data_IF_648958908007
#
_entry.id   IF_648958908007
#
_cell.length_a   1.000
_cell.length_b   1.000
_cell.length_c   1.000
_cell.angle_alpha   90.00
_cell.angle_beta   90.00
_cell.angle_gamma   90.00
#
_symmetry.space_group_name_H-M   'P 1'
#
loop_
_entity.id
_entity.type
_entity.pdbx_description
1 polymer ?
#
# COMPACT_ATOMS: atom_id res chain seq x y z
N UNK A 1 -2.50 14.72 5.61
CA UNK A 1 -2.28 13.06 4.76
C UNK A 1 -0.71 12.77 5.17
N UNK A 2 -0.34 11.38 5.74
CA UNK A 2 0.56 10.39 5.55
C UNK A 2 0.88 10.34 4.18
N UNK A 3 2.45 10.41 3.32
CA UNK A 3 2.44 10.53 1.95
C UNK A 3 4.20 10.46 2.13
N UNK A 4 5.07 10.36 3.01
CA UNK A 4 5.91 10.31 2.86
C UNK A 4 6.17 8.06 2.62
N UNK A 5 6.99 8.55 1.62
CA UNK A 5 7.47 6.47 1.25
C UNK A 5 7.93 6.99 0.06
N UNK A 6 9.45 5.99 -0.12
CA UNK A 6 9.79 5.93 -1.21
C UNK A 6 9.83 3.95 -2.33
N UNK A 7 10.47 3.79 -2.96
CA UNK A 7 10.76 2.11 -3.74
C UNK A 7 12.28 1.60 -3.23
N UNK A 8 12.65 0.36 -3.11
CA UNK A 8 14.07 -0.55 -3.17
C UNK A 8 13.36 -1.36 -4.52
N UNK A 9 14.08 -1.28 -5.71
CA UNK A 9 14.38 -2.65 -6.63
C UNK A 9 15.53 -3.20 -6.41
N UNK A 10 15.09 -4.64 -5.83
CA UNK A 10 15.53 -5.73 -6.27
C UNK A 10 15.38 -7.12 -5.11
N UNK A 11 15.50 -8.37 -5.71
CA UNK A 11 15.19 -9.37 -5.49
C UNK A 11 15.54 -9.54 -3.52
N UNK A 12 14.81 -10.23 -2.88
CA UNK A 12 14.86 -10.14 -0.88
C UNK A 12 16.36 -10.63 -0.93
N UNK A 13 17.32 -11.49 -1.71
CA UNK A 13 18.34 -11.99 -1.12
C UNK A 13 19.32 -10.77 -1.45
N UNK A 14 19.23 -10.44 -2.49
CA UNK A 14 20.39 -9.08 -2.83
C UNK A 14 19.91 -7.77 -1.97
N UNK A 15 18.80 -7.61 -1.40
CA UNK A 15 18.62 -6.07 -0.16
C UNK A 15 19.91 -6.57 1.05
N UNK A 16 20.36 -5.47 1.30
CA UNK A 16 21.20 -5.40 2.63
C UNK A 16 20.23 -4.89 3.71
N UNK A 17 20.85 -5.13 4.81
CA UNK A 17 19.42 -5.30 5.84
C UNK A 17 19.59 -3.64 6.04
N UNK A 18 20.47 -2.83 5.63
CA UNK A 18 20.04 -1.75 5.51
C UNK A 18 19.19 -1.17 5.18
N UNK A 19 18.66 -1.67 3.67
CA UNK A 19 17.53 -1.30 2.91
C UNK A 19 16.43 -1.87 3.32
N UNK A 20 16.65 -2.80 3.92
CA UNK A 20 15.18 -3.47 4.52
C UNK A 20 14.42 -2.36 5.57
N UNK A 21 15.33 -2.26 6.56
CA UNK A 21 14.93 -1.33 7.64
C UNK A 21 15.22 0.19 7.45
N UNK A 22 15.60 0.95 6.60
CA UNK A 22 15.39 2.46 6.33
C UNK A 22 13.86 2.24 5.38
N UNK A 23 14.00 1.45 4.74
CA UNK A 23 12.85 1.22 4.01
C UNK A 23 10.84 0.83 5.02
N UNK A 24 11.20 0.19 5.88
CA UNK A 24 10.26 -0.09 6.80
C UNK A 24 10.08 0.88 7.60
N UNK A 25 11.16 1.87 8.42
CA UNK A 25 11.60 2.74 8.91
C UNK A 25 10.70 3.89 8.17
N UNK A 26 10.72 4.24 6.83
CA UNK A 26 10.46 5.28 6.26
C UNK A 26 9.18 5.29 6.28
N UNK A 27 8.47 3.97 5.18
CA UNK A 27 7.27 3.68 4.74
C UNK A 27 6.08 3.29 5.83
N UNK A 28 6.43 2.76 6.59
CA UNK A 28 5.79 1.98 7.59
C UNK A 28 5.58 2.73 9.10
N UNK A 29 6.85 2.49 9.44
CA UNK A 29 7.05 3.10 11.19
C UNK A 29 6.93 4.24 11.36
N UNK A 30 7.12 5.13 10.10
CA UNK A 30 7.11 6.88 10.27
C UNK A 30 5.71 7.12 9.90
N UNK A 31 5.16 6.08 9.30
CA UNK A 31 3.45 6.14 8.68
C UNK A 31 2.66 6.15 10.39
N UNK A 32 2.95 4.98 10.78
CA UNK A 32 2.41 4.89 11.88
C UNK A 32 2.65 5.51 12.92
N UNK A 33 4.25 6.40 13.13
CA UNK A 33 4.34 7.60 14.36
C UNK A 33 3.22 8.66 14.25
N UNK A 34 3.29 8.89 12.74
CA UNK A 34 2.06 9.94 12.21
C UNK A 34 0.85 9.67 12.59
N UNK A 35 0.58 8.49 12.86
CA UNK A 35 -1.01 8.05 12.90
C UNK A 35 -1.48 7.85 14.34
N UNK A 36 -0.16 8.13 15.06
CA UNK A 36 -0.39 7.96 16.93
C UNK A 36 0.02 9.30 17.38
N UNK A 37 0.54 10.11 16.68
CA UNK A 37 0.62 11.55 16.86
C UNK A 37 -0.66 12.45 16.78
N UNK A 38 -1.24 12.14 15.79
CA UNK A 38 -2.40 13.05 15.06
C UNK A 38 -3.38 12.48 16.00
N UNK A 39 -3.66 10.79 16.21
CA UNK A 39 -5.31 10.60 16.92
C UNK A 39 -5.78 11.46 17.80
N UNK A 40 -4.47 11.82 18.98
CA UNK A 40 -5.49 12.86 20.05
C UNK A 40 -5.81 13.70 19.67
N UNK A 41 -5.05 14.63 18.87
CA UNK A 41 -5.47 15.90 18.10
C UNK A 41 -7.17 16.26 17.77
N UNK A 42 -7.21 15.20 16.74
CA UNK A 42 -8.71 14.71 16.47
C UNK A 42 -9.89 14.48 16.67
N UNK A 43 -8.68 13.60 18.24
CA UNK A 43 -10.18 13.25 19.01
C UNK A 43 -10.70 14.48 20.12
N UNK A 44 -9.57 15.21 20.17
CA UNK A 44 -9.60 16.29 20.65
C UNK A 44 -10.56 17.65 20.47
N UNK A 45 -10.63 17.80 19.40
CA UNK A 45 -11.11 18.65 18.12
C UNK A 45 -12.64 17.65 17.66
N UNK A 46 -12.86 17.11 18.75
CA UNK A 46 -14.38 16.34 17.95
C UNK A 46 -14.17 15.52 16.77
N UNK A 47 -13.52 15.08 16.08
CA UNK A 47 -12.95 14.00 14.93
C UNK A 47 -12.35 14.90 13.76
N UNK A 48 -12.44 13.73 12.23
CA UNK A 48 -11.56 14.58 11.29
C UNK A 48 -11.49 13.39 10.67
N UNK A 49 -10.35 13.52 9.60
CA UNK A 49 -9.94 12.70 8.48
C UNK A 49 -8.55 12.34 8.63
N UNK A 50 -7.78 11.41 8.62
CA UNK A 50 -6.73 10.42 8.59
C UNK A 50 -6.80 9.80 7.31
N UNK A 51 -5.84 10.44 6.51
CA UNK A 51 -5.54 10.02 5.16
C UNK A 51 -4.17 9.69 5.25
N UNK A 52 -3.76 8.03 4.36
CA UNK A 52 -2.88 7.32 4.23
C UNK A 52 -2.74 7.19 2.84
N UNK A 53 -1.28 7.77 2.37
CA UNK A 53 -1.07 7.16 0.96
C UNK A 53 -0.63 5.47 1.38
N UNK A 54 -1.11 4.67 0.64
CA UNK A 54 -0.81 3.05 0.06
C UNK A 54 -0.18 2.86 -1.45
N UNK A 55 -1.29 1.61 -1.57
CA UNK A 55 -0.39 1.90 -3.34
C UNK A 55 -1.67 0.13 -3.82
N UNK A 56 -2.21 0.59 -5.15
CA UNK A 56 -2.37 -1.22 -5.47
C UNK A 56 -1.42 -2.02 -4.92
N UNK A 57 -0.19 -2.25 -4.79
CA UNK A 57 1.09 -2.72 -4.00
C UNK A 57 0.49 -3.06 -3.03
N UNK A 58 -0.54 -2.86 -2.45
CA UNK A 58 -0.64 -3.62 -1.06
C UNK A 58 -1.81 -4.92 -0.93
N UNK A 59 -2.16 -4.99 -2.26
CA UNK A 59 -3.03 -5.96 -2.43
C UNK A 59 -2.21 -6.92 -3.78
N UNK A 60 -1.43 -6.79 -4.19
CA UNK A 60 -0.60 -7.34 -5.73
C UNK A 60 0.36 -7.60 -4.90
N UNK A 61 1.22 -8.07 -5.79
CA UNK A 61 2.97 -8.23 -5.47
C UNK A 61 3.72 -8.63 -6.94
N UNK A 62 5.14 -7.64 -7.25
CA UNK A 62 5.83 -7.52 -7.91
C UNK A 62 7.26 -8.81 -7.56
N UNK A 63 7.53 -9.18 -8.24
CA UNK A 63 8.68 -10.16 -8.48
C UNK A 63 9.75 -9.14 -8.20
N UNK A 64 10.96 -8.54 -7.47
CA UNK A 64 12.53 -7.51 -7.51
C UNK A 64 11.40 -6.59 -6.25
N UNK A 65 10.35 -6.25 -5.94
CA UNK A 65 9.86 -5.25 -5.11
C UNK A 65 9.22 -5.90 -3.86
N UNK A 66 9.62 -7.04 -3.53
CA UNK A 66 9.34 -7.66 -1.88
C UNK A 66 9.04 -6.72 -0.80
N UNK A 67 10.04 -5.90 -0.57
CA UNK A 67 10.39 -4.58 0.83
C UNK A 67 9.18 -3.78 0.51
N UNK A 68 8.48 -3.26 -0.59
CA UNK A 68 7.67 -2.32 -0.92
C UNK A 68 6.56 -2.93 -0.62
N UNK A 69 6.00 -4.08 -1.22
CA UNK A 69 4.98 -4.99 -0.48
C UNK A 69 4.85 -4.98 0.80
N UNK A 70 5.96 -5.11 1.38
CA UNK A 70 5.52 -5.65 2.80
C UNK A 70 5.45 -4.27 3.99
N UNK A 71 5.86 -3.20 3.53
CA UNK A 71 5.33 -2.16 3.81
C UNK A 71 4.05 -1.28 3.29
N UNK A 72 3.51 -1.41 2.58
CA UNK A 72 2.28 -1.40 1.87
C UNK A 72 1.16 -2.13 2.37
N UNK A 73 1.37 -3.59 2.25
CA UNK A 73 0.57 -4.93 3.27
C UNK A 73 0.73 -4.47 4.53
N UNK A 74 1.49 -3.79 5.30
CA UNK A 74 1.98 -3.69 6.37
C UNK A 74 1.09 -2.76 6.68
N UNK A 75 1.04 -1.39 6.39
CA UNK A 75 0.18 -0.27 6.51
C UNK A 75 -1.37 -0.05 6.45
N UNK A 76 -1.72 -1.28 5.41
CA UNK A 76 -3.79 -1.83 4.97
C UNK A 76 -3.84 -2.50 6.72
N UNK A 77 -2.92 -3.17 6.97
CA UNK A 77 -3.39 -4.03 8.19
C UNK A 77 -3.59 -3.03 9.44
N UNK A 78 -2.17 -2.37 10.07
CA UNK A 78 -2.54 -1.32 10.70
C UNK A 78 -3.70 -0.24 10.63
N UNK A 79 -4.35 0.15 9.50
CA UNK A 79 -5.39 1.10 9.40
C UNK A 79 -6.25 0.16 9.12
N UNK A 80 -6.49 -1.33 8.53
CA UNK A 80 -7.57 -1.60 8.87
C UNK A 80 -8.08 -1.91 11.20
N UNK A 81 -7.18 -1.91 12.14
CA UNK A 81 -6.74 -2.02 13.11
C UNK A 81 -7.45 -0.61 13.36
N UNK A 82 -7.01 0.48 13.33
CA UNK A 82 -7.15 1.91 13.73
C UNK A 82 -8.46 2.34 13.48
N UNK A 83 -8.94 1.87 11.96
CA UNK A 83 -10.39 2.60 11.77
C UNK A 83 -11.35 2.07 12.75
N UNK A 84 -11.63 1.10 13.23
CA UNK A 84 -12.09 0.45 14.23
C UNK A 84 -11.92 1.06 15.47
N UNK A 85 -10.93 1.29 15.96
CA UNK A 85 -10.24 2.02 17.42
C UNK A 85 -10.54 3.25 17.35
N UNK A 86 -10.90 4.27 16.47
CA UNK A 86 -10.76 5.96 16.07
C UNK A 86 -12.49 6.03 15.67
N UNK A 87 -12.87 5.28 15.33
CA UNK A 87 -14.25 5.31 14.38
C UNK A 87 -15.41 5.71 15.32
N UNK A 88 -15.34 5.73 17.08
CA UNK A 88 -16.10 6.30 17.80
C UNK A 88 -16.11 7.58 18.17
N UNK A 89 -14.66 8.47 18.26
CA UNK A 89 -14.60 9.32 18.34
C UNK A 89 -14.51 10.37 17.12
N UNK A 90 -15.39 9.82 15.63
CA UNK A 90 -16.00 10.72 14.71
C UNK A 90 -14.53 10.88 14.12
N UNK A 91 -13.47 10.17 14.35
CA UNK A 91 -12.20 9.83 13.58
C UNK A 91 -12.59 8.91 11.98
N UNK A 92 -12.53 9.16 10.67
CA UNK A 92 -12.92 8.63 9.35
C UNK A 92 -10.62 8.88 9.24
N UNK A 93 -11.09 7.48 8.27
CA UNK A 93 -9.80 7.00 8.06
C UNK A 93 -9.97 6.78 6.22
N UNK A 94 -8.69 7.15 5.75
CA UNK A 94 -8.88 6.82 4.21
C UNK A 94 -7.28 6.26 3.60
N UNK A 95 -7.78 5.26 3.22
CA UNK A 95 -6.27 4.43 2.08
C UNK A 95 -6.41 5.24 1.21
N UNK A 96 -5.58 5.28 0.61
CA UNK A 96 -5.39 5.86 -1.01
C UNK A 96 -4.53 4.98 -1.90
N UNK A 97 -5.11 4.10 -2.88
CA UNK A 97 -4.60 3.01 -3.51
C UNK A 97 -4.48 3.58 -5.08
N UNK A 98 -3.00 4.08 -5.29
CA UNK A 98 -3.02 4.36 -6.82
C UNK A 98 -2.24 3.16 -7.37
N UNK A 99 -2.94 3.56 -8.66
CA UNK A 99 -1.76 2.24 -9.67
C UNK A 99 -0.62 3.11 -10.31
N UNK A 100 -0.15 3.05 -11.53
CA UNK A 100 1.23 2.95 -11.69
C UNK A 100 0.83 4.77 -11.99
N UNK A 101 0.91 6.06 -11.14
CA UNK A 101 1.11 7.21 -11.54
C UNK A 101 2.30 7.99 -12.07
N UNK A 102 2.00 8.99 -13.32
CA UNK A 102 3.58 9.36 -13.57
C UNK A 102 3.83 10.35 -12.99
N UNK A 103 4.95 10.14 -12.28
CA UNK A 103 5.65 11.16 -10.97
C UNK A 103 7.03 10.63 -11.04
N UNK A 104 7.83 11.14 -10.52
CA UNK A 104 9.42 10.78 -10.26
C UNK A 104 9.85 9.61 -9.48
N UNK A 105 8.84 8.86 -8.77
CA UNK A 105 8.68 7.42 -7.70
C UNK A 105 9.92 6.58 -8.01
N UNK A 106 9.69 6.42 -9.53
CA UNK A 106 10.66 5.32 -10.16
C UNK A 106 11.36 5.51 -10.41
N UNK A 107 12.16 6.67 -10.56
CA UNK A 107 12.89 7.29 -11.02
C UNK A 107 14.28 7.67 -9.82
N UNK A 108 13.41 7.87 -8.32
CA UNK A 108 13.92 8.29 -6.99
C UNK A 108 13.85 6.90 -6.61
N UNK A 109 13.83 5.90 -7.27
CA UNK A 109 13.66 4.66 -6.24
C UNK A 109 15.55 4.16 -6.13
N UNK A 110 15.52 3.40 -5.14
CA UNK A 110 16.77 2.84 -4.84
C UNK A 110 16.51 1.61 -5.74
N UNK A 111 18.04 0.85 -6.63
CA UNK A 111 18.02 -0.21 -7.27
C UNK A 111 19.46 -1.24 -7.10
N UNK A 112 19.12 -1.94 -6.60
CA UNK A 112 20.10 -2.92 -5.85
C UNK A 112 20.53 -3.77 -7.03
N UNK A 113 21.67 -4.28 -7.48
CA UNK A 113 22.12 -5.22 -8.61
C UNK A 113 21.11 -6.45 -8.40
N UNK A 114 20.96 -7.04 -9.60
CA UNK A 114 20.11 -8.73 -9.22
C UNK A 114 21.81 -9.37 -9.34
N UNK A 115 21.74 -10.04 -8.75
CA UNK A 115 22.95 -11.17 -8.37
C UNK A 115 22.60 -12.40 -9.82
N UNK A 116 23.72 -13.08 -9.86
CA UNK A 116 23.73 -13.76 -11.35
C UNK A 116 22.52 -14.87 -11.45
N UNK A 117 21.98 -15.47 -10.13
CA UNK A 117 20.70 -16.79 -10.53
C UNK A 117 19.54 -15.72 -10.88
N UNK A 118 19.52 -14.37 -10.56
CA UNK A 118 17.92 -13.85 -11.11
C UNK A 118 18.00 -12.89 -12.23
N UNK A 119 18.97 -12.71 -12.96
CA UNK A 119 19.02 -12.61 -14.07
C UNK A 119 18.41 -13.22 -15.16
N UNK A 120 17.78 -12.08 -16.29
CA UNK A 120 16.70 -12.77 -17.32
C UNK A 120 15.29 -13.76 -16.93
N UNK A 121 15.45 -13.41 -15.24
CA UNK A 121 14.63 -13.69 -14.35
C UNK A 121 12.93 -13.25 -14.57
N UNK A 122 12.33 -13.43 -13.69
CA UNK A 122 11.02 -12.74 -13.52
C UNK A 122 11.10 -10.89 -12.70
N UNK A 123 12.33 -11.11 -12.08
CA UNK A 123 12.62 -9.81 -11.18
C UNK A 123 13.50 -8.72 -12.32
N UNK A 124 13.87 -9.73 -13.23
CA UNK A 124 14.71 -8.58 -13.91
C UNK A 124 14.23 -7.74 -15.07
N UNK A 125 13.10 -7.43 -15.17
CA UNK A 125 12.39 -6.73 -15.56
C UNK A 125 12.74 -5.44 -15.99
N UNK A 126 12.71 -4.73 -16.73
CA UNK A 126 13.01 -3.08 -16.77
C UNK A 126 12.02 -2.38 -16.04
N UNK A 127 11.92 -0.74 -15.49
CA UNK A 127 11.01 -0.15 -14.83
C UNK A 127 10.36 0.01 -15.88
N UNK A 128 9.18 0.52 -15.30
CA UNK A 128 7.89 0.74 -15.99
C UNK A 128 8.38 2.20 -16.77
N UNK A 129 7.93 1.78 -18.31
CA UNK A 129 8.03 3.15 -18.63
C UNK A 129 7.03 4.04 -19.00
N UNK A 130 7.41 5.11 -19.51
CA UNK A 130 6.35 6.64 -19.21
C UNK A 130 5.68 6.34 -19.77
N UNK A 131 5.05 5.99 -21.34
CA UNK A 131 4.07 5.22 -21.73
C UNK A 131 3.59 4.03 -21.43
N UNK A 132 3.88 3.17 -20.23
CA UNK A 132 3.07 2.31 -19.86
C UNK A 132 2.38 2.64 -18.07
N UNK A 133 2.77 4.23 -18.23
CA UNK A 133 2.13 5.22 -16.64
C UNK A 133 0.95 5.58 -17.31
N UNK A 134 -0.40 5.13 -16.51
CA UNK A 134 -1.64 5.17 -17.17
C UNK A 134 -1.53 6.61 -16.52
N UNK A 135 -1.76 6.40 -15.16
CA UNK A 135 -2.24 7.67 -14.44
C UNK A 135 -1.91 8.82 -14.49
N UNK A 136 -2.73 10.14 -14.75
CA UNK A 136 -1.98 11.23 -14.20
C UNK A 136 -2.08 12.19 -12.96
N UNK A 137 -0.66 12.43 -12.48
CA UNK A 137 -0.27 12.84 -11.28
C UNK A 137 -1.68 13.71 -10.77
N UNK A 138 -1.67 15.07 -11.50
CA UNK A 138 -3.32 15.93 -11.68
C UNK A 138 -4.29 15.43 -11.50
N UNK A 139 -5.28 14.57 -11.85
CA UNK A 139 -5.86 13.99 -11.78
C UNK A 139 -5.90 13.09 -10.77
N UNK A 140 -4.81 12.47 -10.28
CA UNK A 140 -4.96 11.62 -9.13
C UNK A 140 -4.74 12.36 -7.74
N UNK A 141 -4.36 13.79 -7.76
CA UNK A 141 -4.16 14.77 -6.28
C UNK A 141 -5.76 15.32 -6.47
N UNK A 142 -6.28 15.32 -7.84
CA UNK A 142 -7.29 15.83 -7.36
C UNK A 142 -8.90 15.43 -7.07
N UNK A 143 -8.44 14.27 -8.08
CA UNK A 143 -9.34 12.78 -6.61
C UNK A 143 -9.09 12.89 -5.20
N UNK A 144 -7.78 12.55 -4.92
CA UNK A 144 -7.73 12.97 -3.11
C UNK A 144 -8.02 14.05 -2.31
N UNK A 145 -8.23 15.40 -3.37
CA UNK A 145 -8.48 16.56 -2.80
C UNK A 145 -9.98 16.48 -2.79
N UNK A 146 -11.21 16.08 -3.27
CA UNK A 146 -12.46 15.74 -3.50
C UNK A 146 -12.54 14.41 -2.33
N UNK A 147 -12.53 13.59 -2.04
CA UNK A 147 -11.81 12.29 -1.23
C UNK A 147 -12.00 13.08 0.24
N UNK A 148 -10.73 13.84 0.54
CA UNK A 148 -10.85 14.39 1.47
C UNK A 148 -12.08 15.20 2.02
N UNK A 149 -12.01 16.72 0.72
CA UNK A 149 -13.95 17.37 1.27
C UNK A 149 -14.80 16.81 0.92
N UNK A 150 -15.11 15.33 1.12
CA UNK A 150 -16.50 14.53 1.35
C UNK A 150 -16.63 14.20 2.51
N UNK A 151 -18.48 14.57 2.43
CA UNK A 151 -19.04 14.38 3.32
C UNK A 151 -18.54 12.88 4.55
N UNK A 152 -18.53 11.81 3.58
CA UNK A 152 -18.15 10.88 3.48
C UNK A 152 -17.22 9.83 2.52
N UNK A 153 -16.30 10.13 3.16
CA UNK A 153 -14.67 9.72 2.15
C UNK A 153 -14.61 8.54 2.32
N UNK A 154 -14.11 7.39 1.09
CA UNK A 154 -14.29 5.95 1.20
C UNK A 154 -13.24 5.71 2.10
N UNK A 155 -13.37 4.68 2.94
CA UNK A 155 -12.13 3.85 2.97
C UNK A 155 -10.91 3.55 2.50
N UNK A 156 -11.37 3.19 1.27
CA UNK A 156 -9.99 2.70 0.30
C UNK A 156 -10.44 3.64 -1.18
N UNK A 157 -9.70 4.35 -1.24
CA UNK A 157 -9.57 5.12 -2.72
C UNK A 157 -9.13 4.49 -3.61
N UNK A 158 -8.82 3.36 -4.28
CA UNK A 158 -8.41 2.91 -5.40
C UNK A 158 -8.38 4.18 -6.33
N UNK A 159 -7.33 4.49 -7.28
CA UNK A 159 -6.82 5.70 -7.93
C UNK A 159 -6.05 4.77 -9.54
N UNK A 160 -6.56 4.51 -10.45
CA UNK A 160 -6.37 4.19 -12.04
C UNK A 160 -7.26 2.96 -12.27
N UNK A 161 -6.89 2.91 -13.73
CA UNK A 161 -7.73 1.75 -14.29
C UNK A 161 -7.20 -0.09 -14.25
N UNK A 162 -5.72 0.67 -14.01
CA UNK A 162 -4.81 -0.50 -13.53
C UNK A 162 -4.96 -1.32 -12.24
N UNK A 163 -4.82 -0.14 -11.26
CA UNK A 163 -4.79 -0.15 -9.97
C UNK A 163 -6.40 -0.52 -9.26
N UNK A 164 -7.74 -0.57 -10.13
CA UNK A 164 -8.88 -1.36 -10.18
C UNK A 164 -8.83 -2.74 -10.62
N UNK A 165 -8.74 -3.01 -11.70
CA UNK A 165 -8.05 -4.72 -12.23
C UNK A 165 -7.75 -4.77 -11.67
N UNK A 166 -5.91 -4.82 -11.23
CA UNK A 166 -5.28 -5.84 -10.71
C UNK A 166 -5.75 -6.29 -9.72
N UNK A 167 -5.86 -5.29 -8.48
CA UNK A 167 -6.28 -5.03 -6.90
C UNK A 167 -7.67 -6.19 -6.63
N UNK A 168 -8.70 -5.97 -8.23
CA UNK A 168 -10.18 -6.43 -8.20
C UNK A 168 -9.54 -8.45 -8.42
N UNK A 169 -9.06 -8.39 -9.35
CA UNK A 169 -8.53 -9.76 -9.80
C UNK A 169 -7.99 -10.32 -8.76
N UNK A 170 -7.03 -9.84 -7.81
CA UNK A 170 -5.99 -10.42 -6.40
C UNK A 170 -6.89 -10.89 -5.40
N UNK A 171 -8.03 -10.03 -5.54
CA UNK A 171 -8.44 -10.15 -4.36
C UNK A 171 -9.75 -11.76 -4.60
N UNK A 172 -10.26 -11.60 -5.49
CA UNK A 172 -10.97 -12.64 -6.05
C UNK A 172 -10.06 -14.00 -6.13
N UNK A 173 -8.88 -13.82 -6.90
CA UNK A 173 -8.33 -14.95 -7.00
C UNK A 173 -7.38 -15.78 -5.26
N UNK A 174 -7.72 -14.62 -4.45
CA UNK A 174 -7.05 -14.70 -2.57
C UNK A 174 -8.60 -15.66 -2.45
N UNK A 175 -9.80 -14.97 -2.69
CA UNK A 175 -11.32 -15.80 -2.35
C UNK A 175 -11.61 -16.88 -2.88
N UNK A 176 -11.06 -17.10 -4.06
CA UNK A 176 -11.25 -18.22 -4.60
C UNK A 176 -10.38 -19.61 -4.23
N UNK A 177 -9.08 -19.19 -3.89
CA UNK A 177 -7.71 -20.30 -3.28
C UNK A 177 -8.84 -20.27 -1.78
N UNK A 178 -9.44 -19.63 -1.16
CA UNK A 178 -9.85 -19.54 0.61
C UNK A 178 -10.99 -20.28 0.56
N UNK A 179 -11.79 -20.74 -0.22
CA UNK A 179 -13.20 -21.05 -0.35
C UNK A 179 -13.72 -22.34 -0.35
N UNK A 180 -12.45 -23.18 -1.06
CA UNK A 180 -12.52 -24.75 -0.97
C UNK A 180 -11.74 -25.14 0.41
N UNK A 181 -11.44 -24.64 1.53
CA UNK A 181 -10.49 -25.05 2.38
C UNK A 181 -11.47 -24.97 3.53
N UNK A 182 -12.81 -24.32 3.40
CA UNK A 182 -14.09 -23.84 4.61
C UNK A 182 -13.87 -25.62 5.34
N UNK A 183 -14.38 -26.88 5.09
CA UNK A 183 -14.27 -28.31 5.54
C UNK A 183 -12.60 -28.53 6.64
N UNK A 184 -11.95 -28.31 5.92
CA UNK A 184 -10.36 -28.79 6.56
C UNK A 184 -10.16 -27.69 7.63
N UNK A 185 -10.70 -26.16 7.07
CA UNK A 185 -10.15 -25.33 8.02
C UNK A 185 -11.30 -25.36 9.63
N UNK A 186 -12.77 -25.90 9.73
CA UNK A 186 -12.88 -26.70 10.39
C UNK A 186 -12.53 -27.89 11.55
N UNK A 187 -11.84 -28.34 10.84
CA UNK A 187 -11.02 -29.52 12.12
C UNK A 187 -10.19 -28.82 12.86
N UNK A 188 -10.10 -27.70 13.10
CA UNK A 188 -8.78 -27.46 14.10
C UNK A 188 -9.40 -26.54 14.72
N UNK A 189 -11.05 -26.61 14.92
CA UNK A 189 -12.04 -26.14 15.98
C UNK A 189 -11.87 -26.96 17.19
N UNK A 190 -11.66 -26.77 18.29
CA UNK A 190 -12.23 -27.53 19.51
C UNK A 190 -13.71 -27.91 19.52
N UNK A 191 -13.80 -29.24 19.54
CA UNK A 191 -14.98 -30.28 19.76
C UNK A 191 -15.55 -29.80 21.30
#
# INVERSE_FOLDING_TARGET
>A
MANAGYGVFGVAEDLSDDDVHRMIDTNLTGSVQLARAVVPHLRAQGGGLLMQMSSMGAHIAFPGFSMYHVTKWGIEGFYEALTKEVEPFGIRTTLVEPGVVRTGFFDAATRVPLSEPYRGGPADRPPTSVEEMVDSQKKTVAAIVRAGDSAIPPRRLVLGSDAWHLVTAALRERLDDLLPQRDEAATADIG
#
